data_IF_337001342702
#
_entry.id   IF_337001342702
#
_cell.length_a   1.000
_cell.length_b   1.000
_cell.length_c   1.000
_cell.angle_alpha   90.00
_cell.angle_beta   90.00
_cell.angle_gamma   90.00
#
_symmetry.space_group_name_H-M   'P 1'
#
loop_
_entity.id
_entity.type
_entity.pdbx_description
1 polymer ?
#
# COMPACT_ATOMS: atom_id res chain seq x y z
N UNK A 1 -16.48 -38.24 -6.68
CA UNK A 1 -15.52 -37.14 -6.03
C UNK A 1 -15.50 -36.24 -7.15
N UNK A 2 -15.86 -34.81 -6.74
CA UNK A 2 -16.44 -33.43 -7.18
C UNK A 2 -14.51 -33.78 -8.52
N UNK A 3 -14.67 -33.30 -9.27
CA UNK A 3 -13.32 -33.01 -10.43
C UNK A 3 -13.12 -31.36 -10.64
N UNK A 4 -11.94 -30.98 -9.39
CA UNK A 4 -11.95 -29.59 -8.58
C UNK A 4 -10.62 -29.45 -10.05
N UNK A 5 -11.00 -28.18 -10.63
CA UNK A 5 -10.54 -27.82 -11.38
C UNK A 5 -9.34 -27.25 -10.67
N UNK A 6 -7.28 -27.00 -11.53
CA UNK A 6 -6.45 -26.40 -10.86
C UNK A 6 -7.23 -24.35 -11.30
N UNK A 7 -6.80 -23.76 -10.19
CA UNK A 7 -7.09 -22.43 -9.91
C UNK A 7 -6.01 -22.06 -11.52
N UNK A 8 -6.56 -20.76 -12.49
CA UNK A 8 -6.02 -19.89 -13.41
C UNK A 8 -4.25 -19.37 -12.54
N UNK A 9 -3.11 -19.78 -13.44
CA UNK A 9 -1.84 -19.42 -13.13
C UNK A 9 -2.22 -17.25 -12.87
N UNK A 10 -1.16 -16.92 -12.07
CA UNK A 10 -1.35 -15.69 -11.37
C UNK A 10 -1.16 -14.45 -12.47
N UNK A 11 -0.26 -15.09 -13.06
CA UNK A 11 -0.25 -14.07 -14.71
C UNK A 11 -1.38 -13.99 -15.58
N UNK A 12 -1.83 -15.25 -16.06
CA UNK A 12 -3.05 -15.23 -16.29
C UNK A 12 -4.14 -14.65 -16.02
N UNK A 13 -4.31 -14.40 -15.07
CA UNK A 13 -5.54 -13.69 -14.19
C UNK A 13 -5.23 -12.28 -14.36
N UNK A 14 -3.62 -11.53 -14.06
CA UNK A 14 -3.45 -10.59 -14.25
C UNK A 14 -3.36 -9.69 -15.73
N UNK A 15 -3.01 -10.54 -16.53
CA UNK A 15 -3.22 -9.75 -18.16
C UNK A 15 -4.70 -9.81 -18.90
N UNK A 16 -5.62 -10.92 -17.88
CA UNK A 16 -6.87 -10.63 -18.17
C UNK A 16 -7.69 -9.22 -17.65
N UNK A 17 -7.31 -9.01 -15.98
CA UNK A 17 -7.79 -7.98 -14.86
C UNK A 17 -7.51 -6.71 -16.10
N UNK A 18 -5.83 -6.37 -16.25
CA UNK A 18 -5.41 -5.26 -17.27
C UNK A 18 -5.88 -5.06 -18.77
N UNK A 19 -6.63 -5.91 -19.26
CA UNK A 19 -7.20 -5.97 -20.86
C UNK A 19 -8.85 -5.58 -20.38
N UNK A 20 -9.58 -6.04 -19.50
CA UNK A 20 -10.73 -5.41 -19.29
C UNK A 20 -10.66 -4.06 -19.01
N UNK A 21 -9.55 -3.61 -18.19
CA UNK A 21 -9.38 -2.29 -17.69
C UNK A 21 -9.14 -1.21 -18.71
N UNK A 22 -8.31 -1.93 -19.64
CA UNK A 22 -8.25 -1.34 -21.28
C UNK A 22 -9.21 -1.31 -21.88
N UNK A 23 -10.80 -1.73 -21.62
CA UNK A 23 -11.60 -0.70 -22.18
C UNK A 23 -12.48 -1.99 -22.94
N UNK A 24 -11.82 -3.13 -23.37
CA UNK A 24 -12.53 -4.35 -24.10
C UNK A 24 -13.41 -5.24 -23.03
N UNK A 25 -14.58 -6.01 -23.48
CA UNK A 25 -15.94 -6.24 -22.28
C UNK A 25 -15.24 -7.87 -22.45
N UNK A 26 -15.26 -8.05 -20.99
CA UNK A 26 -15.35 -9.80 -20.48
C UNK A 26 -15.66 -10.39 -21.81
N UNK A 27 -16.94 -10.15 -22.75
CA UNK A 27 -17.28 -11.59 -23.50
C UNK A 27 -16.72 -11.42 -24.86
N UNK A 28 -15.61 -10.38 -25.33
CA UNK A 28 -14.80 -10.27 -26.47
C UNK A 28 -13.34 -11.19 -25.83
N UNK A 29 -12.49 -10.93 -24.86
CA UNK A 29 -11.91 -11.60 -24.36
C UNK A 29 -12.27 -13.29 -23.94
N UNK A 30 -13.40 -13.78 -23.41
CA UNK A 30 -13.87 -14.51 -23.55
C UNK A 30 -13.77 -15.74 -24.96
N UNK A 31 -13.97 -15.09 -25.97
CA UNK A 31 -14.45 -15.91 -27.18
C UNK A 31 -12.45 -15.78 -27.59
N UNK A 32 -11.59 -14.92 -27.12
CA UNK A 32 -10.18 -14.89 -27.72
C UNK A 32 -9.31 -15.90 -26.45
N UNK A 33 -9.61 -16.18 -25.56
CA UNK A 33 -9.03 -16.48 -24.89
C UNK A 33 -9.85 -18.43 -24.26
N UNK A 34 -10.52 -18.77 -24.92
CA UNK A 34 -11.59 -19.45 -24.88
C UNK A 34 -11.71 -19.85 -23.21
N UNK A 35 -11.80 -18.87 -22.63
CA UNK A 35 -12.95 -18.65 -21.46
C UNK A 35 -14.23 -18.15 -21.03
N UNK A 36 -14.98 -18.78 -19.95
CA UNK A 36 -15.89 -17.80 -19.97
C UNK A 36 -16.12 -16.41 -19.64
N UNK A 37 -17.06 -15.59 -19.93
CA UNK A 37 -16.99 -14.45 -19.76
C UNK A 37 -17.56 -14.09 -18.33
N UNK A 38 -18.13 -14.71 -17.61
CA UNK A 38 -18.36 -14.80 -16.15
C UNK A 38 -17.16 -15.33 -15.05
N UNK A 39 -15.97 -16.28 -15.61
CA UNK A 39 -14.57 -16.32 -15.12
C UNK A 39 -13.96 -14.87 -15.35
N UNK A 40 -14.13 -14.26 -16.08
CA UNK A 40 -13.23 -13.29 -16.30
C UNK A 40 -13.93 -11.98 -15.33
N UNK A 41 -15.25 -11.83 -15.49
CA UNK A 41 -15.92 -10.95 -14.23
C UNK A 41 -15.63 -11.10 -12.88
N UNK A 42 -15.62 -12.35 -12.39
CA UNK A 42 -14.70 -12.64 -11.42
C UNK A 42 -13.72 -12.55 -10.75
N UNK A 43 -12.90 -12.57 -11.77
CA UNK A 43 -11.15 -12.11 -11.95
C UNK A 43 -11.27 -10.94 -11.66
N UNK A 44 -12.06 -10.07 -12.54
CA UNK A 44 -12.10 -8.71 -12.04
C UNK A 44 -12.48 -8.51 -11.06
N UNK A 45 -13.57 -8.32 -10.13
CA UNK A 45 -14.14 -8.45 -9.53
C UNK A 45 -13.21 -8.73 -7.97
N UNK A 46 -12.34 -9.94 -8.58
CA UNK A 46 -11.31 -10.58 -7.16
C UNK A 46 -9.99 -9.68 -7.21
N UNK A 47 -9.67 -8.97 -8.36
CA UNK A 47 -8.73 -8.16 -8.40
C UNK A 47 -9.19 -6.82 -7.91
N UNK A 48 -10.36 -5.92 -7.94
CA UNK A 48 -10.99 -4.70 -6.98
C UNK A 48 -10.71 -5.16 -5.82
N UNK A 49 -11.02 -6.13 -4.94
CA UNK A 49 -11.21 -6.47 -3.86
C UNK A 49 -9.46 -6.54 -3.55
N UNK A 50 -8.87 -7.10 -4.30
CA UNK A 50 -7.16 -7.76 -3.56
C UNK A 50 -6.70 -6.13 -3.99
N UNK A 51 -7.11 -5.31 -4.88
CA UNK A 51 -6.26 -4.14 -4.99
C UNK A 51 -6.82 -3.08 -4.04
N UNK A 52 -7.65 -3.00 -3.00
CA UNK A 52 -8.01 -2.10 -2.13
C UNK A 52 -9.03 -1.41 -2.71
N UNK A 53 -9.68 -1.20 -4.18
CA UNK A 53 -10.59 -0.84 -4.68
C UNK A 53 -11.97 -0.50 -4.29
N UNK A 54 -12.24 -1.88 -3.97
CA UNK A 54 -13.70 -2.16 -3.08
C UNK A 54 -12.78 -2.98 -1.40
N UNK A 55 -12.43 -2.50 -0.81
CA UNK A 55 -12.24 -2.86 0.55
C UNK A 55 -11.41 -1.77 2.09
N UNK A 56 -12.01 -0.38 1.91
CA UNK A 56 -12.14 0.53 3.10
C UNK A 56 -13.40 0.90 3.03
N UNK A 57 -14.44 0.86 3.48
CA UNK A 57 -15.28 1.92 3.46
C UNK A 57 -14.99 3.47 3.84
N UNK A 58 -16.01 4.35 3.00
CA UNK A 58 -15.41 5.57 2.90
C UNK A 58 -14.78 6.16 5.17
N UNK A 59 -15.45 5.86 5.68
CA UNK A 59 -15.04 5.94 7.19
C UNK A 59 -13.64 5.39 7.29
N UNK A 60 -13.19 4.36 6.83
CA UNK A 60 -12.12 3.57 7.15
C UNK A 60 -10.84 4.25 6.29
N UNK A 61 -11.18 4.66 5.00
CA UNK A 61 -10.53 5.60 4.35
C UNK A 61 -9.89 6.82 5.23
N UNK A 62 -10.84 7.58 5.43
CA UNK A 62 -10.64 8.70 6.47
C UNK A 62 -10.08 8.76 7.41
N UNK A 63 -10.60 7.71 8.28
CA UNK A 63 -9.30 7.02 9.39
C UNK A 63 -7.99 6.74 8.80
N UNK A 64 -7.57 6.28 7.97
CA UNK A 64 -6.22 6.05 6.97
C UNK A 64 -5.85 7.34 7.01
N UNK A 65 -6.28 8.14 6.02
CA UNK A 65 -5.99 9.70 5.65
C UNK A 65 -5.62 10.31 7.32
N UNK A 66 -6.39 10.14 8.33
CA UNK A 66 -6.19 10.47 9.47
C UNK A 66 -4.82 9.88 10.15
N UNK A 67 -5.02 9.19 10.41
CA UNK A 67 -3.64 8.41 11.31
C UNK A 67 -2.23 8.67 10.04
N UNK A 68 -2.38 8.68 8.99
CA UNK A 68 -1.22 9.08 7.82
C UNK A 68 -0.61 10.47 8.71
N UNK A 69 -1.57 11.23 8.50
CA UNK A 69 -1.29 12.93 8.94
C UNK A 69 -0.82 12.99 10.24
N UNK A 70 -1.27 12.15 11.32
CA UNK A 70 -0.60 12.20 12.95
C UNK A 70 0.50 11.66 12.81
N UNK A 71 0.90 10.62 12.07
CA UNK A 71 2.39 10.02 12.02
C UNK A 71 3.25 10.83 11.32
N UNK A 72 2.95 11.61 10.36
CA UNK A 72 3.91 12.34 9.85
C UNK A 72 4.02 13.79 10.84
N UNK A 73 3.23 14.24 11.60
CA UNK A 73 3.04 15.22 12.90
C UNK A 73 4.38 14.66 13.68
N UNK A 74 3.88 13.75 14.59
CA UNK A 74 4.61 13.26 15.32
C UNK A 74 6.17 12.59 14.55
N UNK A 75 6.43 11.96 13.93
CA UNK A 75 7.96 12.59 13.00
C UNK A 75 8.65 13.58 12.75
N UNK A 76 7.70 14.45 12.42
CA UNK A 76 8.35 15.64 12.46
C UNK A 76 8.70 16.38 14.27
N UNK A 77 8.07 16.31 15.25
CA UNK A 77 7.97 16.58 16.26
C UNK A 77 9.20 15.68 17.23
N UNK A 78 9.11 14.32 16.28
CA UNK A 78 10.83 13.68 17.01
C UNK A 78 11.36 14.05 15.89
N UNK A 79 12.13 14.34 15.09
CA UNK A 79 12.75 15.15 14.27
C UNK A 79 13.43 16.59 14.89
N UNK A 80 12.79 17.46 15.24
CA UNK A 80 12.84 18.39 16.13
C UNK A 80 13.35 17.97 17.25
N UNK A 81 12.97 17.53 18.13
CA UNK A 81 13.53 17.05 19.10
C UNK A 81 14.64 16.25 19.34
N UNK A 82 14.72 15.45 18.15
CA UNK A 82 16.48 14.92 18.01
C UNK A 82 17.53 15.95 17.82
N UNK A 83 16.57 16.57 16.68
CA UNK A 83 17.87 17.52 16.80
C UNK A 83 18.03 18.51 17.57
N UNK A 84 17.08 19.40 18.32
CA UNK A 84 17.63 19.52 19.36
C UNK A 84 18.48 19.18 20.82
N UNK A 85 18.34 17.98 20.68
CA UNK A 85 19.09 16.63 21.68
C UNK A 85 20.40 16.79 21.17
N UNK A 86 20.49 16.38 20.03
CA UNK A 86 21.57 16.40 19.26
C UNK A 86 22.61 17.93 19.13
N UNK A 87 21.73 19.37 19.73
CA UNK A 87 22.31 20.70 19.40
C UNK A 87 23.11 20.53 20.50
N UNK A 88 22.47 20.47 21.67
CA UNK A 88 22.66 20.67 23.18
C UNK A 88 23.74 19.58 23.42
N UNK A 89 23.50 18.14 23.32
CA UNK A 89 24.57 17.38 23.70
C UNK A 89 26.02 18.05 22.94
N UNK A 90 26.18 18.89 21.73
CA UNK A 90 27.47 19.25 21.25
C UNK A 90 27.79 20.35 21.86
N UNK A 91 26.77 21.36 22.73
CA UNK A 91 26.72 22.33 23.11
C UNK A 91 27.77 21.21 24.65
N UNK A 92 27.49 21.08 25.52
CA UNK A 92 27.74 20.63 26.63
C UNK A 92 29.09 20.38 26.72
N UNK A 93 30.07 19.90 25.65
CA UNK A 93 30.80 19.46 25.19
C UNK A 93 31.78 20.58 25.02
N UNK A 94 31.40 21.39 24.33
CA UNK A 94 31.94 22.91 24.20
C UNK A 94 32.37 23.88 25.09
N UNK A 95 31.54 23.65 26.50
CA UNK A 95 31.25 24.24 27.94
C UNK A 95 32.27 23.73 28.38
N UNK A 96 32.56 22.23 28.33
CA UNK A 96 33.40 21.35 29.51
C UNK A 96 35.24 21.89 29.17
N UNK A 97 35.39 23.54 28.88
CA UNK A 97 36.66 23.66 28.75
C UNK A 97 36.99 24.28 29.92
N UNK A 98 38.07 23.89 30.90
CA UNK A 98 39.16 24.55 31.84
C UNK A 98 37.86 24.46 33.09
N UNK A 99 37.73 23.30 34.06
CA UNK A 99 38.43 23.21 35.23
C UNK A 99 39.73 23.07 35.44
N UNK A 100 40.45 23.94 36.06
CA UNK A 100 41.90 23.91 36.46
C UNK A 100 42.56 23.10 36.97
N UNK A 101 43.39 22.75 37.26
CA UNK A 101 44.48 21.35 37.80
C UNK A 101 45.13 22.61 38.28
N UNK A 102 45.24 22.20 39.16
CA UNK A 102 46.39 23.80 40.06
C UNK A 102 46.92 22.27 40.91
#
# INVERSE_FOLDING_TARGET
>A
MSKVRPPYPAQFRQQMVELVRAGRTPAEHAREFNVTAQSITNLVGQAAIDSGKEGLTCVEREELLRLRRQLRQIQQERDILAKATAWFAGRSDATSTKSSDS
#
